data_IF_443431089167
#
_entry.id   IF_443431089167
#
_cell.length_a   1.000
_cell.length_b   1.000
_cell.length_c   1.000
_cell.angle_alpha   90.00
_cell.angle_beta   90.00
_cell.angle_gamma   90.00
#
_symmetry.space_group_name_H-M   'P 1'
#
loop_
_entity.id
_entity.type
_entity.pdbx_description
1 polymer ?
#
# COMPACT_ATOMS: atom_id res chain seq x y z
N UNK A 1 -2.75 -4.11 -4.91
CA UNK A 1 -2.87 -2.96 -3.80
C UNK A 1 -1.88 -1.99 -4.36
N UNK A 2 -2.00 -0.68 -4.27
CA UNK A 2 -0.64 0.47 -5.11
C UNK A 2 0.19 0.47 -3.65
N UNK A 3 1.44 0.80 -3.75
CA UNK A 3 2.25 1.20 -3.67
C UNK A 3 1.90 2.12 -2.27
N UNK A 4 2.76 2.10 -1.32
CA UNK A 4 2.78 3.15 -0.15
C UNK A 4 4.05 4.35 -0.95
N UNK A 5 3.56 5.43 -0.74
CA UNK A 5 4.48 6.34 -1.45
C UNK A 5 5.63 6.79 -0.24
N UNK A 6 6.66 7.52 -0.47
CA UNK A 6 7.71 7.82 -0.08
C UNK A 6 8.36 9.29 -0.82
N UNK A 7 8.10 9.64 0.18
CA UNK A 7 8.09 10.99 -0.55
C UNK A 7 9.89 11.78 0.47
N UNK A 8 10.60 12.49 -0.01
CA UNK A 8 11.92 12.84 0.53
C UNK A 8 11.41 14.87 0.82
N UNK A 9 11.69 14.77 1.95
CA UNK A 9 11.78 15.94 2.03
C UNK A 9 12.71 17.00 2.63
N UNK A 10 14.31 16.29 2.41
CA UNK A 10 15.39 16.85 2.39
C UNK A 10 16.02 16.15 1.22
N UNK A 11 17.54 16.76 1.18
CA UNK A 11 18.14 16.13 0.07
C UNK A 11 18.78 14.49 0.27
N UNK A 12 18.05 13.78 0.61
CA UNK A 12 18.09 12.59 1.10
C UNK A 12 19.04 11.47 0.07
N UNK A 13 20.47 11.45 0.36
CA UNK A 13 20.95 10.41 -0.92
C UNK A 13 20.27 9.65 -1.15
N UNK A 14 20.91 8.95 -2.30
CA UNK A 14 20.15 7.80 -3.29
C UNK A 14 20.61 6.01 -2.57
N UNK A 15 21.43 6.37 -1.86
CA UNK A 15 22.52 5.13 -1.02
C UNK A 15 21.89 4.78 0.31
N UNK A 16 20.81 6.05 0.95
CA UNK A 16 20.09 6.02 2.27
C UNK A 16 18.74 5.49 1.99
N UNK A 17 17.91 6.36 0.29
CA UNK A 17 16.68 6.14 -0.12
C UNK A 17 16.95 4.30 -0.74
N UNK A 18 17.87 3.55 -0.89
CA UNK A 18 18.07 2.27 -1.34
C UNK A 18 17.89 1.24 0.29
N UNK A 19 19.08 1.92 1.01
CA UNK A 19 19.27 1.35 1.99
C UNK A 19 17.67 1.27 2.70
N UNK A 20 17.07 2.53 2.77
CA UNK A 20 15.33 2.30 3.34
C UNK A 20 14.25 1.28 2.60
N UNK A 21 14.07 1.42 1.38
CA UNK A 21 13.58 0.41 0.65
C UNK A 21 13.81 -1.23 1.20
N UNK A 22 15.30 -1.32 0.97
CA UNK A 22 15.65 -2.80 1.24
C UNK A 22 15.30 -3.25 2.75
N UNK A 23 16.04 -2.35 3.75
CA UNK A 23 15.33 -2.80 4.58
C UNK A 23 14.26 -2.93 5.55
N UNK A 24 13.17 -1.93 5.04
CA UNK A 24 11.85 -2.21 5.08
C UNK A 24 11.40 -3.24 4.55
N UNK A 25 11.73 -4.18 3.15
CA UNK A 25 11.70 -5.49 2.71
C UNK A 25 11.91 -5.96 3.39
N UNK A 26 12.86 -6.39 4.00
CA UNK A 26 13.75 -7.49 4.66
C UNK A 26 13.20 -7.75 5.87
N UNK A 27 12.90 -6.49 6.68
CA UNK A 27 11.94 -6.75 7.59
C UNK A 27 10.31 -7.05 7.64
N UNK A 28 9.68 -6.41 6.57
CA UNK A 28 8.55 -7.40 6.62
C UNK A 28 8.54 -9.15 6.12
N UNK A 29 9.83 -9.19 4.97
CA UNK A 29 10.00 -10.73 4.53
C UNK A 29 10.08 -11.41 6.01
N UNK A 30 10.77 -10.92 7.21
CA UNK A 30 11.16 -11.43 8.33
C UNK A 30 9.57 -11.76 8.92
N UNK A 31 8.87 -11.11 9.14
CA UNK A 31 7.21 -11.43 9.63
C UNK A 31 6.18 -12.32 8.67
N UNK A 32 6.49 -12.00 7.64
CA UNK A 32 6.13 -12.79 6.26
C UNK A 32 6.49 -13.14 5.19
N UNK A 33 7.14 -14.30 5.15
CA UNK A 33 7.76 -14.53 3.97
C UNK A 33 7.22 -14.66 2.43
N UNK A 34 8.03 -14.27 1.67
CA UNK A 34 7.05 -13.46 0.53
C UNK A 34 6.62 -12.73 -0.06
N UNK A 35 6.49 -11.55 1.44
CA UNK A 35 5.96 -9.90 1.14
C UNK A 35 6.56 -9.70 0.21
N UNK A 36 5.48 -9.09 -0.77
CA UNK A 36 5.85 -8.11 -2.15
C UNK A 36 6.83 -7.11 -1.47
N UNK A 37 7.58 -5.82 -2.52
CA UNK A 37 8.27 -4.83 -1.95
C UNK A 37 6.35 -4.16 -2.30
N UNK A 38 5.97 -3.05 -1.29
CA UNK A 38 4.89 -2.29 -1.59
C UNK A 38 5.35 -0.39 -1.19
N UNK A 39 6.97 -0.17 -1.48
CA UNK A 39 7.05 0.99 -1.44
C UNK A 39 7.39 1.64 -2.65
N UNK A 40 7.09 2.94 -2.72
CA UNK A 40 6.81 3.65 -4.13
C UNK A 40 8.10 5.12 -3.79
N UNK A 41 8.68 5.20 -4.34
CA UNK A 41 9.74 6.68 -4.39
C UNK A 41 8.77 7.73 -4.93
N UNK A 42 8.63 8.67 -4.74
CA UNK A 42 8.06 10.13 -5.52
C UNK A 42 8.98 10.59 -5.54
N UNK A 43 8.97 11.08 -7.46
CA UNK A 43 9.80 11.88 -8.19
C UNK A 43 9.11 12.62 -8.43
N UNK A 44 10.05 13.72 -9.02
CA UNK A 44 9.63 14.59 -9.86
C UNK A 44 9.65 15.05 -11.15
N UNK A 45 8.70 14.84 -12.37
CA UNK A 45 9.20 14.68 -14.07
C UNK A 45 8.18 16.18 -14.24
N UNK A 46 9.18 17.11 -15.37
CA UNK A 46 9.08 18.35 -15.61
C UNK A 46 8.66 19.44 -14.56
N UNK A 47 8.76 19.06 -13.13
CA UNK A 47 8.48 19.78 -12.31
C UNK A 47 7.67 19.49 -11.42
N UNK A 48 6.32 18.57 -11.75
CA UNK A 48 5.77 17.98 -11.11
C UNK A 48 5.54 16.93 -10.24
N UNK A 49 5.04 16.81 -9.60
CA UNK A 49 4.70 15.35 -8.67
C UNK A 49 4.51 14.30 -9.30
N UNK A 50 5.22 13.17 -9.67
CA UNK A 50 5.05 11.57 -10.55
C UNK A 50 5.21 10.63 -9.20
N UNK A 51 3.81 10.10 -8.89
CA UNK A 51 3.15 9.48 -8.04
C UNK A 51 3.43 7.72 -8.58
N UNK A 52 4.68 7.05 -8.18
CA UNK A 52 4.51 5.79 -9.45
C UNK A 52 3.50 4.97 -8.70
N UNK A 53 3.01 3.88 -9.80
CA UNK A 53 1.76 3.03 -9.43
C UNK A 53 2.11 1.54 -9.15
N UNK A 54 3.63 1.18 -9.27
CA UNK A 54 4.01 0.20 -9.25
C UNK A 54 5.43 0.23 -8.12
N UNK A 55 5.85 -0.69 -6.84
CA UNK A 55 6.61 -0.16 -6.21
C UNK A 55 8.25 -0.20 -6.55
N UNK A 56 9.10 0.85 -6.24
CA UNK A 56 10.71 1.08 -6.23
C UNK A 56 11.26 -0.20 -5.90
N UNK A 57 12.09 -0.02 -6.81
CA UNK A 57 13.17 -1.41 -6.71
C UNK A 57 14.44 -0.71 -7.34
N UNK A 58 15.50 -0.84 -5.53
CA UNK A 58 17.00 -1.01 -5.73
C UNK A 58 17.59 -1.91 -7.14
N UNK A 59 18.42 -1.06 -7.99
CA UNK A 59 19.08 0.46 -7.72
C UNK A 59 17.88 1.02 -8.35
N UNK A 60 18.17 2.47 -7.68
CA UNK A 60 17.50 3.46 -8.40
C UNK A 60 18.13 4.30 -8.89
N UNK A 61 17.30 4.40 -10.27
CA UNK A 61 17.80 6.09 -11.09
C UNK A 61 17.81 7.09 -10.23
N UNK A 62 18.77 8.26 -10.94
CA UNK A 62 19.07 9.44 -10.09
C UNK A 62 17.41 10.37 -10.57
N UNK A 63 17.06 10.54 -9.52
CA UNK A 63 16.10 11.17 -9.46
C UNK A 63 15.83 12.55 -8.14
N UNK A 64 14.73 13.25 -8.71
CA UNK A 64 14.81 15.03 -7.85
C UNK A 64 13.46 14.14 -7.13
N UNK A 65 13.25 15.24 -5.87
CA UNK A 65 12.12 15.07 -5.20
C UNK A 65 11.14 16.22 -5.26
N UNK A 66 9.76 16.45 -5.49
CA UNK A 66 9.15 17.42 -5.36
C UNK A 66 8.48 18.18 -4.48
N UNK A 67 9.09 17.06 -2.81
CA UNK A 67 8.76 17.71 -1.65
C UNK A 67 9.89 18.39 -1.01
N UNK A 68 11.35 18.72 -1.46
CA UNK A 68 12.03 19.32 -0.49
C UNK A 68 11.78 20.82 -0.09
N UNK A 69 12.05 20.44 1.57
CA UNK A 69 11.44 21.71 2.30
C UNK A 69 10.12 21.90 2.46
N UNK A 70 9.29 21.05 2.23
CA UNK A 70 7.50 21.01 2.86
C UNK A 70 7.90 19.82 3.92
N UNK A 71 6.80 20.63 4.69
CA UNK A 71 5.73 19.80 5.52
C UNK A 71 5.08 18.72 5.25
N UNK A 72 5.10 17.70 6.27
CA UNK A 72 4.29 16.29 6.09
C UNK A 72 2.95 16.59 6.00
N UNK A 73 2.29 17.64 6.24
CA UNK A 73 1.30 18.08 6.10
C UNK A 73 1.03 18.75 4.73
N UNK A 74 1.88 19.52 4.14
CA UNK A 74 1.80 19.95 2.42
C UNK A 74 2.19 18.90 1.66
N UNK A 75 3.37 18.08 1.97
CA UNK A 75 3.69 16.25 1.32
C UNK A 75 1.94 15.66 1.30
N UNK A 76 1.68 15.51 2.20
CA UNK A 76 0.03 14.81 2.17
C UNK A 76 -0.98 15.37 1.03
N UNK A 77 -1.24 16.57 1.18
CA UNK A 77 -2.41 17.45 0.71
C UNK A 77 -1.87 17.45 -1.21
N UNK A 78 -0.42 16.99 -1.33
CA UNK A 78 -0.09 17.01 -2.91
C UNK A 78 -0.44 15.23 -3.42
N UNK A 79 -0.07 14.26 -2.64
CA UNK A 79 0.19 12.69 -2.63
C UNK A 79 -1.82 12.26 -1.92
N UNK A 80 -2.31 12.95 -3.10
CA UNK A 80 -4.18 12.80 -2.48
C UNK A 80 -4.36 11.51 -3.44
N UNK A 81 -5.17 10.80 -1.94
CA UNK A 81 -5.49 9.58 -2.43
C UNK A 81 -4.55 8.75 -1.50
N UNK A 82 -4.01 9.00 -0.92
CA UNK A 82 -2.95 7.69 -0.32
C UNK A 82 -3.63 7.93 1.38
N UNK A 83 -3.90 6.59 1.77
CA UNK A 83 -4.35 6.65 3.31
C UNK A 83 -3.43 7.22 3.86
N UNK A 84 -1.81 6.26 3.40
CA UNK A 84 -0.77 6.38 4.44
C UNK A 84 0.53 6.43 3.36
N UNK A 85 1.68 6.95 3.47
CA UNK A 85 2.79 7.64 3.21
C UNK A 85 4.09 7.24 4.23
N UNK A 86 5.02 7.20 3.83
CA UNK A 86 6.68 7.27 4.21
C UNK A 86 7.33 8.67 4.20
N UNK A 87 7.84 9.64 4.65
CA UNK A 87 8.39 10.62 4.62
C UNK A 87 10.37 10.53 5.00
N UNK A 88 10.95 10.28 4.26
CA UNK A 88 12.28 10.79 4.45
C UNK A 88 12.33 12.11 4.25
N UNK A 89 13.23 12.36 5.79
CA UNK A 89 13.82 14.05 6.23
C UNK A 89 15.27 13.91 6.40
N UNK A 90 15.43 14.88 7.18
CA UNK A 90 16.75 14.88 7.36
C UNK A 90 17.53 13.86 8.45
N UNK A 91 16.66 14.18 9.73
CA UNK A 91 16.97 13.06 10.61
C UNK A 91 16.80 11.31 10.01
N UNK A 92 16.61 11.15 8.95
CA UNK A 92 16.60 9.70 7.87
C UNK A 92 17.87 9.15 7.36
N UNK A 93 18.87 10.44 7.51
CA UNK A 93 19.90 10.49 6.74
C UNK A 93 21.07 9.92 7.74
N UNK A 94 20.58 10.40 9.05
CA UNK A 94 21.18 10.15 10.42
C UNK A 94 21.44 8.77 10.97
N UNK A 95 19.95 8.78 11.40
CA UNK A 95 19.50 7.45 12.58
C UNK A 95 18.76 6.59 11.71
N UNK A 96 18.61 6.06 10.48
CA UNK A 96 18.09 4.82 9.42
C UNK A 96 16.53 5.05 9.85
N UNK A 97 16.15 6.35 9.96
CA UNK A 97 14.46 6.22 10.92
C UNK A 97 13.37 6.52 9.57
N UNK A 98 12.25 6.59 9.29
CA UNK A 98 11.28 7.22 8.61
C UNK A 98 10.22 7.87 9.20
N UNK A 99 9.32 8.84 8.92
CA UNK A 99 8.28 9.60 9.20
C UNK A 99 7.33 8.89 8.30
N UNK A 100 6.45 7.68 9.62
CA UNK A 100 5.01 7.24 8.43
C UNK A 100 3.86 8.06 8.82
N UNK A 101 2.86 8.54 7.92
CA UNK A 101 2.11 9.31 7.94
C UNK A 101 0.53 8.57 7.61
N UNK A 102 -0.24 8.68 8.63
CA UNK A 102 -1.65 8.29 8.46
C UNK A 102 -2.84 9.76 8.47
N UNK A 103 -3.86 9.21 6.88
CA UNK A 103 -4.72 10.22 7.55
C UNK A 103 -5.97 10.22 8.85
N UNK A 104 -6.63 11.32 9.33
CA UNK A 104 -7.40 10.64 9.89
C UNK A 104 -8.03 12.22 10.11
N UNK A 105 -9.54 11.73 10.00
CA UNK A 105 -10.82 12.96 10.22
C UNK A 105 -10.04 14.23 11.14
N UNK A 106 -9.78 15.07 10.63
CA UNK A 106 -9.22 16.62 11.34
C UNK A 106 -7.71 16.89 10.48
N UNK A 107 -6.75 16.00 10.06
CA UNK A 107 -5.35 16.15 9.74
C UNK A 107 -4.70 14.90 9.26
N UNK A 108 -3.66 14.50 9.91
CA UNK A 108 -2.66 13.94 9.29
C UNK A 108 -2.11 13.39 11.04
N UNK A 109 -1.54 12.20 11.38
CA UNK A 109 -1.12 11.59 12.26
C UNK A 109 0.05 11.20 11.82
N UNK A 110 1.87 11.12 12.73
CA UNK A 110 2.55 11.36 11.97
C UNK A 110 3.42 10.06 13.06
N UNK A 111 4.13 9.25 13.08
CA UNK A 111 4.82 8.56 14.32
C UNK A 111 6.22 7.99 13.03
N UNK A 112 7.49 8.63 13.94
CA UNK A 112 8.79 7.98 13.43
C UNK A 112 9.50 6.42 14.05
N UNK A 113 9.42 5.95 12.98
CA UNK A 113 10.35 4.33 12.70
C UNK A 113 11.36 4.48 12.15
N UNK A 114 12.22 2.76 12.85
CA UNK A 114 12.97 2.32 12.18
C UNK A 114 12.90 2.01 10.50
N UNK A 115 13.68 2.35 9.44
CA UNK A 115 13.62 1.80 8.32
C UNK A 115 12.76 0.16 8.30
N UNK A 116 13.26 -0.90 8.72
CA UNK A 116 13.08 -1.97 9.12
C UNK A 116 11.98 -2.21 9.47
N UNK A 117 11.44 -1.49 10.00
CA UNK A 117 9.80 -1.36 10.71
C UNK A 117 8.31 -0.39 9.40
N UNK A 118 9.05 -0.03 8.64
CA UNK A 118 8.33 1.05 7.81
C UNK A 118 7.29 0.36 6.93
N UNK A 119 7.81 -0.55 6.33
CA UNK A 119 6.64 -1.40 5.28
C UNK A 119 5.87 -2.68 6.08
N UNK A 120 6.06 -3.29 6.87
CA UNK A 120 5.10 -3.75 7.67
C UNK A 120 4.01 -3.39 8.54
N UNK A 121 4.90 -1.85 9.31
CA UNK A 121 3.47 -0.80 9.65
C UNK A 121 2.63 -0.49 9.08
N UNK A 122 3.22 0.56 7.75
CA UNK A 122 2.27 0.47 6.83
C UNK A 122 0.97 -0.67 5.86
N UNK A 123 1.37 -1.94 6.06
CA UNK A 123 0.46 -2.92 5.51
C UNK A 123 -0.65 -3.21 6.43
N UNK A 124 0.50 -3.55 8.05
CA UNK A 124 -1.02 -3.61 9.27
C UNK A 124 -1.62 -2.04 9.43
N UNK A 125 -1.29 -1.44 9.27
CA UNK A 125 -2.40 -0.22 9.28
C UNK A 125 -3.38 -0.03 8.08
N UNK A 126 -2.84 -0.63 6.98
CA UNK A 126 -3.92 -0.63 6.11
C UNK A 126 -4.99 -1.41 6.12
N UNK A 127 -4.67 -3.15 6.51
CA UNK A 127 -5.29 -3.99 6.72
C UNK A 127 -6.05 -3.99 7.88
N UNK A 128 -5.74 -3.53 8.84
CA UNK A 128 -6.51 -2.84 10.11
C UNK A 128 -7.43 -2.29 9.83
N UNK A 129 -7.60 -1.19 9.10
CA UNK A 129 -8.41 -0.17 8.92
C UNK A 129 -10.02 -0.73 7.66
N UNK A 130 -9.32 -2.51 6.84
CA UNK A 130 -10.05 -2.74 6.28
C UNK A 130 -11.65 -2.51 6.57
N UNK A 131 -13.00 -2.44 6.17
CA UNK A 131 -14.11 -2.60 6.85
C UNK A 131 -14.94 -3.43 6.07
N UNK A 132 -15.83 -4.23 6.44
CA UNK A 132 -16.79 -5.18 6.29
C UNK A 132 -16.96 -5.51 4.73
N UNK A 133 -17.53 -3.97 4.15
CA UNK A 133 -17.84 -4.10 2.82
C UNK A 133 -16.56 -4.16 1.61
N UNK A 134 -15.68 -3.33 2.48
CA UNK A 134 -14.42 -3.96 1.66
C UNK A 134 -13.89 -5.02 1.47
N UNK A 135 -13.99 -5.82 2.57
CA UNK A 135 -13.48 -7.33 2.78
C UNK A 135 -14.60 -8.55 1.86
N UNK A 136 -15.73 -7.71 1.95
CA UNK A 136 -16.89 -8.46 0.59
C UNK A 136 -16.38 -8.23 -0.59
N UNK A 137 -16.32 -6.98 -0.80
CA UNK A 137 -15.87 -6.49 -2.34
C UNK A 137 -14.60 -7.25 -2.43
N UNK A 138 -13.86 -7.81 -1.75
CA UNK A 138 -12.42 -8.53 -2.21
C UNK A 138 -13.21 -9.93 -2.80
N UNK A 139 -13.65 -10.24 -1.03
CA UNK A 139 -14.37 -11.74 -1.23
C UNK A 139 -15.12 -12.47 -2.80
N UNK A 140 -15.31 -10.67 -2.97
CA UNK A 140 -16.46 -11.31 -4.49
C UNK A 140 -15.55 -11.56 -5.61
N UNK A 141 -14.60 -10.41 -5.77
CA UNK A 141 -13.25 -10.19 -6.67
C UNK A 141 -12.84 -11.44 -7.10
N UNK A 142 -12.54 -12.31 -5.81
CA UNK A 142 -11.65 -13.59 -5.81
C UNK A 142 -12.07 -14.53 -5.94
N UNK A 143 -13.65 -14.82 -6.71
CA UNK A 143 -14.27 -15.70 -6.64
C UNK A 143 -15.18 -16.50 -5.65
N UNK A 144 -14.91 -15.35 -4.82
CA UNK A 144 -15.47 -16.04 -3.29
C UNK A 144 -17.60 -15.72 -3.62
N UNK A 145 -17.72 -16.53 -2.06
CA UNK A 145 -19.50 -16.47 -1.91
C UNK A 145 -20.28 -15.54 -2.54
N UNK A 146 -19.77 -14.02 -2.59
CA UNK A 146 -20.01 -13.04 -2.58
C UNK A 146 -19.73 -12.13 -3.87
N UNK A 147 -18.99 -12.95 -4.68
CA UNK A 147 -19.22 -12.36 -6.02
C UNK A 147 -20.61 -12.47 -6.62
N UNK A 148 -20.73 -11.48 -7.33
CA UNK A 148 -21.95 -11.74 -7.89
C UNK A 148 -22.34 -12.43 -8.61
N UNK A 149 -23.07 -13.51 -8.30
CA UNK A 149 -23.64 -14.63 -8.86
C UNK A 149 -24.17 -14.07 -10.04
N UNK A 150 -23.41 -15.03 -11.35
CA UNK A 150 -23.94 -15.11 -12.58
C UNK A 150 -24.57 -16.49 -12.57
N UNK A 151 -25.87 -16.30 -11.34
CA UNK A 151 -26.68 -16.84 -11.64
C UNK A 151 -28.14 -16.17 -12.08
N UNK A 152 -28.27 -16.42 -13.06
CA UNK A 152 -29.85 -16.44 -13.43
C UNK A 152 -30.43 -17.70 -12.35
N UNK A 153 -31.39 -17.45 -11.65
CA UNK A 153 -31.55 -18.83 -10.75
C UNK A 153 -32.31 -19.61 -11.59
N UNK A 154 -31.19 -20.43 -11.90
CA UNK A 154 -31.60 -22.08 -12.05
C UNK A 154 -33.08 -22.19 -11.94
N UNK A 155 -33.80 -22.83 -12.13
CA UNK A 155 -35.09 -22.70 -11.85
C UNK A 155 -34.76 -24.77 -11.18
N UNK A 156 -34.79 -25.05 -10.10
CA UNK A 156 -35.39 -26.96 -10.65
C UNK A 156 -35.98 -27.47 -10.96
N UNK A 157 -35.02 -28.46 -11.85
CA UNK A 157 -35.76 -28.94 -13.32
C UNK A 157 -36.99 -29.79 -12.32
N UNK A 158 -37.72 -30.53 -13.38
CA UNK A 158 -39.03 -31.28 -12.88
C UNK A 158 -38.61 -32.13 -12.37
N UNK A 159 -39.39 -32.47 -10.99
CA UNK A 159 -38.64 -33.54 -10.26
C UNK A 159 -38.56 -35.36 -11.19
N UNK A 160 -37.84 -35.76 -11.45
CA UNK A 160 -37.88 -37.18 -11.72
C UNK A 160 -39.53 -38.08 -11.89
N UNK A 161 -39.92 -38.51 -12.35
CA UNK A 161 -41.11 -39.32 -12.43
C UNK A 161 -40.65 -40.85 -11.90
N UNK A 162 -41.65 -40.57 -10.82
CA UNK A 162 -41.36 -41.78 -10.17
C UNK A 162 -42.28 -43.25 -11.10
N UNK A 163 -41.33 -44.05 -10.98
CA UNK A 163 -41.58 -44.99 -11.98
C UNK A 163 -42.28 -46.12 -10.74
N UNK A 164 -43.33 -46.23 -10.60
CA UNK A 164 -44.27 -47.28 -9.60
C UNK A 164 -44.45 -48.48 -10.83
N UNK A 165 -43.61 -49.59 -10.37
CA UNK A 165 -43.46 -50.81 -11.06
C UNK A 165 -44.47 -51.62 -10.99
N UNK A 166 -44.56 -51.99 -12.17
CA UNK A 166 -45.49 -52.47 -13.07
C UNK A 166 -45.02 -54.35 -12.58
N UNK A 167 -46.37 -55.03 -12.26
CA UNK A 167 -46.18 -56.42 -11.98
C UNK A 167 -45.79 -57.14 -13.91
#
# INVERSE_FOLDING_TARGET
MSPYPVCCTAEVPTEVVERFLNDAHAGAERLVPNTPRCLAVVTSVDGTASIPTTASEPPLQPFTSPFIGQSAEEVYNHVNGANYLAILDQQSIEDGTAVLVARRPGGIQTVRTTFESAQHLLTGLEIATLGFDEIQQVAGSSGGVYGASRNEPQRGGPAPRRRLGGN
#
